data_IF_763914608078
#
_entry.id   IF_763914608078
#
_cell.length_a   1.000
_cell.length_b   1.000
_cell.length_c   1.000
_cell.angle_alpha   90.00
_cell.angle_beta   90.00
_cell.angle_gamma   90.00
#
_symmetry.space_group_name_H-M   'P 1'
#
loop_
_entity.id
_entity.type
_entity.pdbx_description
1 polymer ?
#
# COMPACT_ATOMS: atom_id res chain seq x y z
N UNK A 1 -50.67 -22.06 59.95
CA UNK A 1 -51.50 -20.91 59.94
C UNK A 1 -51.45 -19.87 59.89
N UNK A 2 -51.97 -19.28 59.07
CA UNK A 2 -53.24 -19.34 58.31
C UNK A 2 -53.29 -17.79 56.98
N UNK A 3 -53.75 -18.17 56.45
CA UNK A 3 -54.36 -17.52 55.06
C UNK A 3 -53.85 -16.28 55.28
N UNK A 4 -54.36 -15.05 53.85
CA UNK A 4 -55.01 -15.04 53.04
C UNK A 4 -55.33 -13.73 51.94
N UNK A 5 -55.73 -13.67 50.51
CA UNK A 5 -56.83 -13.31 49.97
C UNK A 5 -56.96 -11.65 49.88
N UNK A 6 -56.23 -10.69 49.27
CA UNK A 6 -57.78 -10.07 48.42
C UNK A 6 -56.99 -9.14 47.51
N UNK A 7 -57.35 -9.59 46.00
CA UNK A 7 -57.75 -9.14 44.97
C UNK A 7 -59.21 -8.05 45.07
N UNK A 8 -58.95 -7.39 43.71
CA UNK A 8 -60.19 -6.59 43.30
C UNK A 8 -60.63 -4.88 44.37
N UNK A 9 -60.82 -4.13 43.77
CA UNK A 9 -61.45 -4.08 42.06
C UNK A 9 -61.26 -2.84 41.58
N UNK A 10 -61.49 -2.34 40.55
CA UNK A 10 -61.97 -1.15 39.54
C UNK A 10 -62.87 -0.28 40.20
N UNK A 11 -62.58 1.04 40.25
CA UNK A 11 -63.73 1.96 39.31
C UNK A 11 -63.04 2.88 38.01
N UNK A 12 -63.46 2.94 37.17
CA UNK A 12 -63.47 3.82 35.92
C UNK A 12 -64.64 5.06 36.39
N UNK A 13 -64.45 6.11 35.42
CA UNK A 13 -65.45 6.90 34.61
C UNK A 13 -65.43 8.13 35.29
N UNK A 14 -64.91 8.47 34.07
CA UNK A 14 -65.13 10.71 33.96
C UNK A 14 -64.12 11.45 33.43
N UNK A 15 -64.14 10.62 31.54
CA UNK A 15 -64.89 11.48 30.64
C UNK A 15 -64.10 13.36 30.64
N UNK A 16 -63.45 13.22 29.78
CA UNK A 16 -62.99 15.11 29.22
C UNK A 16 -62.20 15.10 28.04
N UNK A 17 -62.77 14.79 27.10
CA UNK A 17 -62.09 15.05 25.74
C UNK A 17 -61.47 16.11 25.39
N UNK A 18 -60.29 17.22 25.70
CA UNK A 18 -60.31 18.11 24.50
C UNK A 18 -59.43 17.52 23.47
N UNK A 19 -59.55 17.68 22.22
CA UNK A 19 -59.11 17.41 21.31
C UNK A 19 -58.04 18.46 20.75
N UNK A 20 -56.61 17.98 21.58
CA UNK A 20 -55.71 19.49 21.16
C UNK A 20 -55.36 18.92 20.04
N UNK A 21 -55.33 19.81 18.72
CA UNK A 21 -54.83 19.58 17.84
C UNK A 21 -53.33 19.95 17.59
N UNK A 22 -52.71 18.32 17.71
CA UNK A 22 -51.53 17.63 17.04
C UNK A 22 -51.33 18.60 16.26
N UNK A 23 -50.59 20.04 16.00
CA UNK A 23 -49.49 20.08 14.41
C UNK A 23 -48.84 19.12 14.57
N UNK A 24 -48.60 19.15 13.15
CA UNK A 24 -47.35 18.22 12.86
C UNK A 24 -46.64 18.68 12.25
N UNK A 25 -45.82 19.59 13.52
CA UNK A 25 -44.14 19.83 13.31
C UNK A 25 -43.93 18.68 13.26
N UNK A 26 -43.74 18.18 11.85
CA UNK A 26 -42.78 17.14 11.58
C UNK A 26 -41.71 17.23 12.37
N UNK A 27 -41.60 16.13 13.02
CA UNK A 27 -39.93 15.83 13.37
C UNK A 27 -39.31 15.80 12.29
N UNK A 28 -38.24 16.87 11.50
CA UNK A 28 -37.48 16.55 10.41
C UNK A 28 -36.42 15.56 11.48
N UNK A 29 -36.59 14.52 11.34
CA UNK A 29 -35.68 13.07 12.04
C UNK A 29 -34.82 13.29 10.42
N UNK A 30 -33.68 14.18 10.82
CA UNK A 30 -32.14 13.77 10.17
C UNK A 30 -32.28 12.61 10.25
N UNK A 31 -32.34 12.14 8.96
CA UNK A 31 -31.74 10.82 8.58
C UNK A 31 -30.37 10.84 8.04
N UNK A 32 -29.28 11.32 9.40
CA UNK A 32 -28.35 10.73 8.84
C UNK A 32 -27.74 9.13 8.41
N UNK A 33 -28.20 9.41 6.90
CA UNK A 33 -28.26 8.16 6.89
C UNK A 33 -26.73 6.88 7.09
N UNK A 34 -26.99 5.63 7.97
CA UNK A 34 -26.61 5.40 8.65
C UNK A 34 -26.03 4.45 7.74
N UNK A 35 -24.14 4.68 7.82
CA UNK A 35 -23.30 4.01 7.02
C UNK A 35 -23.63 2.39 7.36
N UNK A 36 -23.78 1.65 6.14
CA UNK A 36 -23.29 0.21 6.11
C UNK A 36 -22.89 -0.33 7.12
N UNK A 37 -22.88 -1.34 8.14
CA UNK A 37 -21.77 -1.47 9.09
C UNK A 37 -20.58 -2.36 8.19
N UNK A 38 -19.68 -1.94 8.40
CA UNK A 38 -18.71 -2.52 7.26
C UNK A 38 -17.59 -3.75 8.27
N UNK A 39 -17.57 -4.96 8.10
CA UNK A 39 -16.65 -5.64 8.98
C UNK A 39 -15.56 -6.19 8.27
N UNK A 40 -14.09 -5.94 8.88
CA UNK A 40 -13.28 -6.21 7.70
C UNK A 40 -13.02 -7.59 8.25
N UNK A 41 -12.59 -8.58 7.45
CA UNK A 41 -11.95 -10.14 8.12
C UNK A 41 -11.03 -10.36 6.30
N UNK A 42 -9.53 -10.25 7.47
CA UNK A 42 -8.15 -10.59 6.91
C UNK A 42 -7.73 -11.83 6.63
N UNK A 43 -8.80 -12.53 6.73
CA UNK A 43 -8.57 -13.84 6.30
C UNK A 43 -8.59 -14.81 4.85
N UNK A 44 -7.54 -15.07 4.53
CA UNK A 44 -6.74 -16.00 3.38
C UNK A 44 -7.67 -15.60 2.43
N UNK A 45 -7.22 -14.71 1.66
CA UNK A 45 -7.32 -14.58 0.10
C UNK A 45 -5.80 -15.43 -0.62
N UNK A 46 -6.24 -16.16 -1.48
CA UNK A 46 -5.14 -17.00 -1.83
C UNK A 46 -4.67 -16.21 -3.16
N UNK A 47 -3.30 -15.89 -3.23
CA UNK A 47 -2.91 -15.59 -4.59
C UNK A 47 -3.37 -16.34 -5.63
N UNK A 48 -3.62 -15.03 -6.66
CA UNK A 48 -4.07 -15.73 -7.84
C UNK A 48 -2.02 -16.72 -8.54
N UNK A 49 -2.47 -17.88 -8.77
CA UNK A 49 -1.38 -18.61 -9.62
C UNK A 49 -0.36 -17.81 -10.47
N UNK A 50 0.67 -17.45 -10.69
CA UNK A 50 1.83 -16.73 -11.66
C UNK A 50 1.90 -17.77 -12.40
N UNK A 51 1.69 -17.33 -13.64
CA UNK A 51 1.95 -18.31 -15.02
C UNK A 51 3.29 -18.19 -15.39
N UNK A 52 4.67 -19.16 -15.76
CA UNK A 52 5.64 -19.05 -16.40
C UNK A 52 5.94 -17.66 -16.79
N UNK A 53 5.16 -17.72 -17.96
CA UNK A 53 5.49 -16.34 -18.96
C UNK A 53 5.34 -14.67 -18.22
N UNK A 54 4.22 -14.81 -17.39
CA UNK A 54 3.90 -13.55 -16.71
C UNK A 54 5.11 -13.65 -15.95
N UNK A 55 5.37 -14.57 -14.82
CA UNK A 55 6.85 -14.65 -13.96
C UNK A 55 8.41 -14.27 -14.56
N UNK A 56 8.52 -14.61 -15.74
CA UNK A 56 9.38 -14.89 -16.81
C UNK A 56 9.69 -13.21 -16.69
N UNK A 57 8.58 -12.52 -17.32
CA UNK A 57 8.90 -10.92 -17.75
C UNK A 57 8.36 -10.05 -16.47
N UNK A 58 8.14 -10.01 -15.46
CA UNK A 58 8.10 -9.69 -14.66
C UNK A 58 9.95 -9.86 -13.81
N UNK A 59 10.10 -11.35 -13.50
CA UNK A 59 11.67 -11.54 -13.31
C UNK A 59 12.53 -9.99 -14.08
N UNK A 60 12.28 -10.06 -15.79
CA UNK A 60 12.61 -9.63 -16.91
C UNK A 60 12.78 -7.60 -16.50
N UNK A 61 11.98 -7.20 -16.19
CA UNK A 61 11.44 -5.78 -16.33
C UNK A 61 11.84 -5.21 -14.60
N UNK A 62 12.21 -6.36 -13.91
CA UNK A 62 12.32 -5.78 -12.31
C UNK A 62 14.19 -5.53 -12.39
N UNK A 63 14.87 -6.36 -13.30
CA UNK A 63 16.64 -6.72 -13.22
C UNK A 63 16.35 -5.01 -14.04
N UNK A 64 15.64 -5.16 -15.28
CA UNK A 64 16.04 -3.27 -15.98
C UNK A 64 15.81 -2.13 -15.17
N UNK A 65 14.59 -2.43 -14.54
CA UNK A 65 13.99 -1.21 -13.26
C UNK A 65 15.81 -0.96 -12.25
N UNK A 66 16.45 -2.36 -11.98
CA UNK A 66 17.41 -1.87 -11.05
C UNK A 66 18.56 -1.01 -11.74
N UNK A 67 18.70 -2.08 -13.14
CA UNK A 67 19.86 -0.98 -14.17
C UNK A 67 19.76 0.17 -14.43
N UNK A 68 18.61 0.63 -14.39
CA UNK A 68 17.89 2.23 -14.79
C UNK A 68 18.33 3.13 -13.63
N UNK A 69 17.94 2.40 -12.46
CA UNK A 69 18.29 2.85 -10.74
C UNK A 69 19.47 3.12 -10.45
N UNK A 70 20.40 2.71 -10.72
CA UNK A 70 21.56 2.30 -10.73
C UNK A 70 22.48 3.12 -11.34
N UNK A 71 22.02 3.67 -12.94
CA UNK A 71 22.69 4.59 -13.94
C UNK A 71 22.01 6.21 -13.61
N UNK A 72 20.47 5.59 -12.87
CA UNK A 72 19.91 7.17 -13.06
C UNK A 72 20.94 7.81 -11.68
N UNK A 73 21.11 7.17 -10.69
CA UNK A 73 22.17 7.49 -9.39
C UNK A 73 23.07 7.72 -9.21
N UNK A 74 24.23 6.85 -10.28
CA UNK A 74 25.22 7.46 -10.76
C UNK A 74 25.44 8.82 -11.53
N UNK A 75 24.23 8.62 -12.50
CA UNK A 75 24.54 9.73 -13.46
C UNK A 75 24.13 11.34 -13.09
N UNK A 76 23.53 11.35 -12.02
CA UNK A 76 21.89 12.40 -11.34
C UNK A 76 20.87 12.20 -12.79
N UNK A 77 20.53 11.32 -13.13
CA UNK A 77 19.72 11.40 -14.82
C UNK A 77 18.57 10.62 -14.38
N UNK A 78 17.32 11.32 -13.81
CA UNK A 78 16.26 10.85 -13.50
C UNK A 78 15.09 10.57 -14.70
N UNK A 79 15.53 11.23 -15.76
CA UNK A 79 14.71 10.74 -16.94
C UNK A 79 14.73 9.42 -17.69
N UNK A 80 16.05 8.28 -16.96
CA UNK A 80 16.66 7.25 -17.07
C UNK A 80 15.32 6.04 -15.95
N UNK A 81 14.88 7.02 -15.35
CA UNK A 81 13.29 6.17 -14.55
C UNK A 81 11.99 5.63 -15.11
N UNK A 82 12.08 6.45 -16.40
CA UNK A 82 10.71 6.38 -17.43
C UNK A 82 10.44 5.44 -17.89
N UNK A 83 11.50 4.40 -17.72
CA UNK A 83 11.23 3.05 -18.52
C UNK A 83 10.48 1.86 -17.99
N UNK A 84 10.94 2.15 -16.66
CA UNK A 84 10.53 0.93 -15.72
C UNK A 84 9.47 1.30 -14.21
N UNK A 85 10.06 3.14 -13.79
CA UNK A 85 9.33 3.03 -13.13
C UNK A 85 7.80 4.23 -12.77
N UNK A 86 7.30 3.86 -11.95
CA UNK A 86 5.87 4.80 -12.46
C UNK A 86 5.75 5.13 -10.61
N UNK A 87 4.48 6.20 -10.12
CA UNK A 87 4.28 6.45 -9.18
C UNK A 87 4.64 6.93 -7.84
N UNK A 88 4.67 6.26 -6.76
CA UNK A 88 5.23 6.51 -5.80
C UNK A 88 6.98 6.40 -5.59
N UNK A 89 7.25 5.46 -6.07
CA UNK A 89 9.20 4.89 -6.66
C UNK A 89 9.70 6.02 -7.84
N UNK A 90 8.85 6.15 -8.34
CA UNK A 90 9.20 7.28 -9.57
C UNK A 90 9.55 8.51 -9.16
N UNK A 91 8.33 9.30 -8.13
CA UNK A 91 8.41 10.40 -7.51
C UNK A 91 9.57 10.37 -6.34
N UNK A 92 10.09 9.51 -6.07
CA UNK A 92 11.03 9.31 -5.01
C UNK A 92 12.45 9.15 -5.26
N UNK A 93 12.55 8.32 -6.42
CA UNK A 93 13.89 8.32 -6.70
C UNK A 93 14.33 9.61 -7.54
N UNK A 94 13.10 10.69 -7.90
CA UNK A 94 13.54 11.57 -8.88
C UNK A 94 13.74 12.49 -8.06
N UNK A 95 12.87 12.77 -6.63
CA UNK A 95 13.67 13.56 -6.09
C UNK A 95 14.86 13.56 -5.30
N UNK A 96 15.36 12.25 -4.70
CA UNK A 96 16.34 11.79 -4.49
C UNK A 96 17.78 12.27 -5.44
N UNK A 97 17.32 11.76 -6.47
CA UNK A 97 18.31 12.67 -7.76
C UNK A 97 18.49 13.62 -8.04
N UNK A 98 17.46 14.40 -7.77
CA UNK A 98 17.44 16.06 -8.05
C UNK A 98 18.20 16.80 -6.72
N UNK A 99 18.03 15.91 -5.23
CA UNK A 99 18.62 16.42 -4.76
C UNK A 99 20.32 15.97 -4.08
N UNK A 100 20.59 14.98 -4.85
CA UNK A 100 22.05 14.79 -4.87
C UNK A 100 22.58 15.54 -5.52
N UNK A 101 21.98 15.87 -6.72
CA UNK A 101 22.33 17.17 -8.08
C UNK A 101 22.89 18.22 -7.10
N UNK A 102 21.92 18.97 -6.38
CA UNK A 102 21.89 19.97 -5.59
C UNK A 102 23.14 20.14 -4.49
N UNK A 103 23.14 18.77 -4.30
CA UNK A 103 24.11 18.53 -2.80
C UNK A 103 25.85 18.29 -3.49
N UNK A 104 25.83 18.42 -5.32
CA UNK A 104 27.16 17.98 -6.05
C UNK A 104 27.65 16.69 -5.75
N UNK A 105 26.39 15.69 -5.17
CA UNK A 105 26.35 14.16 -4.68
C UNK A 105 26.25 13.30 -6.23
N UNK A 106 26.47 12.03 -6.31
CA UNK A 106 26.41 10.59 -6.59
C UNK A 106 26.42 9.73 -5.79
N UNK A 107 25.70 8.67 -6.29
CA UNK A 107 25.38 7.16 -5.46
C UNK A 107 25.69 6.32 -6.39
N UNK A 108 26.77 5.49 -5.96
CA UNK A 108 27.00 4.12 -7.46
C UNK A 108 26.31 2.94 -6.44
N UNK A 109 25.67 2.30 -6.98
CA UNK A 109 24.97 1.17 -7.03
C UNK A 109 25.85 0.27 -7.58
N UNK A 110 26.64 -0.73 -7.20
CA UNK A 110 26.91 -2.01 -7.45
C UNK A 110 26.27 -3.69 -7.29
N UNK A 111 25.43 -3.88 -8.58
CA UNK A 111 24.84 -5.06 -7.82
C UNK A 111 25.11 -6.52 -7.85
N UNK A 112 25.41 -6.87 -6.54
CA UNK A 112 25.68 -8.47 -6.52
C UNK A 112 24.69 -9.47 -6.60
N UNK A 113 23.32 -9.10 -7.25
CA UNK A 113 21.86 -10.11 -7.29
C UNK A 113 21.10 -9.94 -6.26
N UNK A 114 19.73 -10.22 -6.68
CA UNK A 114 18.72 -10.20 -6.30
C UNK A 114 18.15 -11.65 -5.85
N UNK A 115 17.13 -11.79 -4.54
CA UNK A 115 16.52 -12.88 -4.43
C UNK A 115 15.18 -12.46 -3.99
N UNK A 116 13.91 -13.15 -5.38
CA UNK A 116 12.71 -12.16 -5.37
C UNK A 116 11.93 -13.58 -5.25
N UNK A 117 10.57 -13.23 -4.63
CA UNK A 117 9.47 -13.79 -4.30
C UNK A 117 8.33 -13.29 -4.48
N UNK A 118 7.52 -13.48 -5.34
CA UNK A 118 6.07 -13.14 -5.27
C UNK A 118 5.26 -13.68 -4.26
N UNK A 119 4.87 -12.93 -3.33
CA UNK A 119 3.83 -13.24 -2.14
C UNK A 119 2.32 -13.13 -2.63
N UNK A 120 2.29 -11.85 -3.29
CA UNK A 120 0.63 -11.66 -3.68
C UNK A 120 0.86 -10.97 -5.25
N UNK A 121 -0.35 -11.93 -5.90
CA UNK A 121 -0.91 -11.17 -7.33
C UNK A 121 -2.18 -11.34 -7.42
N UNK A 122 -2.55 -10.56 -8.03
CA UNK A 122 -4.01 -9.94 -7.77
C UNK A 122 -5.15 -10.84 -8.79
N UNK A 123 -6.08 -10.98 -8.43
CA UNK A 123 -7.21 -11.86 -9.22
C UNK A 123 -7.18 -11.43 -10.57
N UNK A 124 -7.36 -9.74 -10.71
CA UNK A 124 -7.25 -9.65 -12.21
C UNK A 124 -6.15 -9.20 -12.64
N UNK A 125 -5.25 -9.38 -11.88
CA UNK A 125 -3.58 -9.53 -12.77
C UNK A 125 -3.17 -8.20 -12.66
N UNK A 126 -3.89 -6.86 -12.08
CA UNK A 126 -3.62 -5.65 -11.82
C UNK A 126 -2.31 -5.44 -11.32
N UNK A 127 -1.82 -6.30 -10.22
CA UNK A 127 -0.38 -5.91 -9.13
C UNK A 127 -0.13 -7.09 -9.03
N UNK A 128 1.28 -6.79 -8.74
CA UNK A 128 2.00 -8.09 -8.29
C UNK A 128 3.01 -7.13 -6.90
N UNK A 129 2.85 -8.20 -5.88
CA UNK A 129 3.81 -7.89 -5.02
C UNK A 129 4.83 -9.09 -4.59
N UNK A 130 5.93 -7.95 -4.36
CA UNK A 130 7.25 -9.18 -4.06
C UNK A 130 8.10 -8.76 -2.85
N UNK A 131 8.37 -9.53 -2.32
CA UNK A 131 9.81 -9.68 -1.34
C UNK A 131 10.77 -9.90 -2.54
N UNK A 132 12.29 -8.42 -2.06
CA UNK A 132 13.11 -8.85 -2.73
C UNK A 132 14.22 -8.75 -1.94
N UNK A 133 15.48 -9.81 -1.81
CA UNK A 133 16.73 -9.79 -1.07
C UNK A 133 17.73 -9.43 -1.93
N UNK A 134 18.01 -7.69 -2.01
CA UNK A 134 18.86 -7.32 -2.98
C UNK A 134 20.43 -7.51 -2.20
N UNK A 135 21.76 -7.74 -2.79
CA UNK A 135 22.85 -7.77 -2.24
C UNK A 135 23.73 -6.50 -2.89
N UNK A 136 24.10 -5.56 -2.73
CA UNK A 136 24.39 -3.93 -3.15
C UNK A 136 25.71 -3.63 -2.33
N UNK A 137 26.81 -3.28 -2.99
CA UNK A 137 27.70 -2.28 -2.92
C UNK A 137 26.75 -0.57 -3.19
N UNK A 138 27.52 0.24 -1.94
CA UNK A 138 26.76 1.14 -2.45
C UNK A 138 27.96 2.29 -2.19
N UNK A 139 28.15 2.90 -3.02
CA UNK A 139 28.84 3.51 -2.77
C UNK A 139 28.41 5.35 -3.24
N UNK A 140 29.06 6.49 -2.35
CA UNK A 140 28.56 8.18 -2.46
C UNK A 140 29.84 8.49 -2.84
N UNK A 141 29.20 9.86 -3.75
CA UNK A 141 30.60 10.36 -4.17
C UNK A 141 30.41 11.89 -3.74
N UNK A 142 31.36 13.11 -3.46
CA UNK A 142 30.79 14.11 -3.07
C UNK A 142 32.43 14.52 -3.83
N UNK A 143 32.13 15.63 -4.77
CA UNK A 143 33.16 16.52 -6.00
C UNK A 143 34.15 15.38 -6.50
N UNK A 144 33.44 13.96 -7.28
CA UNK A 144 34.06 13.15 -7.41
C UNK A 144 35.33 12.49 -6.20
N UNK A 145 34.84 12.69 -5.14
CA UNK A 145 35.95 11.60 -3.88
C UNK A 145 34.74 10.35 -3.63
N UNK A 146 35.37 9.98 -3.14
CA UNK A 146 34.38 8.48 -2.41
C UNK A 146 34.44 9.02 -1.09
N UNK A 147 33.42 9.65 -0.38
CA UNK A 147 33.07 9.87 1.11
C UNK A 147 32.57 8.64 1.79
N UNK A 148 31.93 8.10 1.36
CA UNK A 148 31.33 6.53 1.80
C UNK A 148 30.96 5.18 0.91
N UNK A 149 31.45 3.93 1.62
CA UNK A 149 31.29 3.31 1.09
C UNK A 149 30.55 1.77 2.01
N UNK A 150 30.04 0.94 1.36
CA UNK A 150 29.22 -0.24 2.51
C UNK A 150 28.80 -1.19 1.57
N UNK A 151 28.48 -2.73 2.21
CA UNK A 151 27.98 -3.57 1.50
C UNK A 151 26.70 -4.02 2.44
N UNK A 152 25.69 -3.88 1.83
CA UNK A 152 24.27 -3.49 2.18
C UNK A 152 23.67 -5.18 1.36
N UNK A 153 23.37 -5.62 2.52
CA UNK A 153 22.11 -6.89 1.94
C UNK A 153 20.43 -6.19 2.62
N UNK A 154 19.59 -5.78 1.71
CA UNK A 154 18.83 -4.99 1.95
C UNK A 154 17.54 -6.03 1.39
N UNK A 155 16.26 -6.04 2.23
CA UNK A 155 15.67 -6.50 1.93
C UNK A 155 14.13 -5.75 1.96
N UNK A 156 13.34 -6.03 0.54
CA UNK A 156 12.38 -4.94 -0.48
C UNK A 156 11.15 -5.28 0.12
N UNK A 157 9.90 -4.74 -0.09
CA UNK A 157 8.89 -4.56 -0.19
C UNK A 157 8.61 -3.90 -1.48
N UNK A 158 8.30 -4.42 -2.87
CA UNK A 158 8.05 -4.27 -4.45
C UNK A 158 6.70 -4.43 -4.67
N UNK A 159 6.00 -3.29 -5.17
CA UNK A 159 4.45 -3.22 -5.35
C UNK A 159 5.25 -2.75 -7.45
N UNK A 160 4.59 -4.20 -8.35
CA UNK A 160 4.65 -3.84 -9.96
C UNK A 160 3.26 -3.94 -10.19
N UNK A 161 2.98 -3.29 -11.07
CA UNK A 161 1.76 -3.28 -12.05
C UNK A 161 2.16 -3.58 -13.39
N UNK A 162 1.49 -3.98 -14.43
CA UNK A 162 1.91 -4.31 -15.47
C UNK A 162 1.04 -2.68 -16.46
N UNK A 163 1.81 -2.68 -17.34
CA UNK A 163 1.53 -1.76 -18.22
C UNK A 163 1.05 -2.19 -19.74
N UNK A 164 1.15 -1.50 -20.98
CA UNK A 164 1.01 -2.20 -22.30
C UNK A 164 1.83 -3.31 -23.14
N UNK A 165 3.06 -3.18 -22.42
CA UNK A 165 4.23 -3.96 -22.87
C UNK A 165 5.31 -4.71 -21.74
N UNK A 166 5.49 -4.23 -20.82
CA UNK A 166 5.89 -4.31 -19.75
C UNK A 166 5.63 -3.95 -18.24
N UNK A 167 6.34 -4.76 -17.52
CA UNK A 167 6.10 -4.57 -15.60
C UNK A 167 6.64 -2.89 -15.23
N UNK A 168 5.92 -2.32 -14.57
CA UNK A 168 6.57 -0.67 -13.48
C UNK A 168 6.73 -1.61 -12.47
N UNK A 169 7.90 -0.85 -11.71
CA UNK A 169 7.96 -0.39 -10.37
C UNK A 169 7.05 0.60 -9.58
N UNK A 170 6.00 0.63 -9.10
CA UNK A 170 5.27 1.23 -8.49
C UNK A 170 5.93 1.94 -7.30
N UNK A 171 5.99 0.84 -6.41
CA UNK A 171 6.88 1.20 -4.98
C UNK A 171 7.94 0.13 -4.66
N UNK A 172 8.75 0.85 -4.24
CA UNK A 172 10.59 -0.23 -3.88
C UNK A 172 10.45 0.35 -2.25
N UNK A 173 10.07 -0.13 -1.43
CA UNK A 173 10.51 0.25 -0.23
C UNK A 173 11.36 -1.03 0.51
N UNK A 174 12.32 -0.07 1.07
CA UNK A 174 13.42 -1.02 2.23
C UNK A 174 12.56 -1.32 3.31
N UNK A 175 12.53 -2.54 3.67
CA UNK A 175 11.69 -3.28 4.97
C UNK A 175 13.18 -3.51 5.62
N UNK A 176 12.67 -3.21 7.62
CA UNK A 176 13.57 -3.27 8.68
C UNK A 176 13.44 -5.36 8.25
N UNK A 177 14.73 -6.26 8.57
CA UNK A 177 14.45 -7.04 8.36
C UNK A 177 13.54 -8.33 8.44
N UNK A 178 13.31 -8.87 7.32
CA UNK A 178 12.37 -9.80 7.71
C UNK A 178 12.52 -11.10 6.94
N UNK A 179 12.11 -12.16 7.74
CA UNK A 179 13.45 -13.50 7.00
C UNK A 179 12.29 -14.03 5.69
N UNK A 180 12.79 -14.58 5.21
CA UNK A 180 11.89 -14.97 3.98
C UNK A 180 11.56 -16.20 4.41
#
# INVERSE_FOLDING_TARGET
MISGLSRRLLRLVGLGLPIALASPLLLEVLAAGSLPQVQLSAGSIEPRPIEELTGTNVARDYAYAWRDLAQALDHNQADRLDAYFTGFAKDTFTQRISDQKTADVHVLYVDHGHKVKAFFYSPDGGEMQLLDKAQLEIQVYAGGKLIHQENAAQDYLVLMTPGADRWFVRSLEPIAGSSF
#
